data_IF_696973015040
#
_entry.id   IF_696973015040
#
_cell.length_a   1.000
_cell.length_b   1.000
_cell.length_c   1.000
_cell.angle_alpha   90.00
_cell.angle_beta   90.00
_cell.angle_gamma   90.00
#
_symmetry.space_group_name_H-M   'P 1'
#
loop_
_entity.id
_entity.type
_entity.pdbx_description
1 polymer ?
#
# COMPACT_ATOMS: atom_id res chain seq x y z
N UNK A 1 8.67 -7.94 -11.94
CA UNK A 1 9.10 -7.14 -11.17
C UNK A 1 10.35 -7.07 -10.75
N UNK A 2 11.23 -6.95 -10.28
CA UNK A 2 12.14 -7.00 -9.88
C UNK A 2 13.16 -7.21 -8.92
N UNK A 3 13.28 -8.34 -8.43
CA UNK A 3 13.97 -9.19 -7.60
C UNK A 3 14.29 -7.80 -6.08
N UNK A 4 15.01 -7.31 -6.40
CA UNK A 4 15.40 -6.07 -5.26
C UNK A 4 14.27 -5.67 -4.65
N UNK A 5 13.22 -5.32 -4.92
CA UNK A 5 11.80 -4.44 -5.24
C UNK A 5 11.02 -5.47 -3.86
N UNK A 6 10.97 -6.28 -4.44
CA UNK A 6 10.01 -7.58 -3.12
C UNK A 6 10.95 -8.13 -2.19
N UNK A 7 12.38 -7.86 -2.26
CA UNK A 7 13.28 -8.16 -0.94
C UNK A 7 13.06 -7.08 0.19
N UNK A 8 13.00 -5.61 -0.20
CA UNK A 8 13.19 -4.40 0.23
C UNK A 8 12.14 -4.71 0.85
N UNK A 9 10.67 -4.50 0.22
CA UNK A 9 9.38 -4.96 0.70
C UNK A 9 9.09 -5.53 1.64
N UNK A 10 9.88 -6.98 1.60
CA UNK A 10 9.55 -8.07 2.89
C UNK A 10 10.62 -7.55 3.94
N UNK A 11 11.40 -7.44 3.55
CA UNK A 11 12.21 -6.44 4.69
C UNK A 11 11.82 -4.84 5.36
N UNK A 12 11.35 -3.99 5.11
CA UNK A 12 11.12 -2.50 5.24
C UNK A 12 9.61 -2.43 5.04
N UNK A 13 8.75 -3.14 4.47
CA UNK A 13 7.01 -3.08 4.50
C UNK A 13 6.35 -3.43 5.73
N UNK A 14 5.66 -2.95 6.09
CA UNK A 14 4.81 -3.31 6.93
C UNK A 14 3.60 -3.01 6.03
N UNK A 15 2.74 -4.70 6.12
CA UNK A 15 1.87 -4.85 5.31
C UNK A 15 0.86 -4.36 6.23
N UNK A 16 -0.10 -2.91 5.36
CA UNK A 16 -1.33 -2.27 6.38
C UNK A 16 -2.76 -2.96 5.86
N UNK A 17 -2.45 -3.22 4.67
CA UNK A 17 -4.09 -4.13 4.39
C UNK A 17 -4.09 -4.50 2.88
N UNK A 18 -5.24 -5.25 3.00
CA UNK A 18 -5.71 -5.74 1.21
C UNK A 18 -6.81 -5.17 1.06
N UNK A 19 -7.18 -4.95 -0.35
CA UNK A 19 -8.38 -4.47 -0.78
C UNK A 19 -9.58 -6.06 -1.33
N UNK A 20 -10.40 -5.56 -2.22
CA UNK A 20 -11.55 -6.83 -2.65
C UNK A 20 -10.67 -6.91 -3.91
N UNK A 21 -9.93 -6.65 -4.53
CA UNK A 21 -8.89 -6.82 -5.56
C UNK A 21 -7.69 -7.62 -4.92
N UNK A 22 -7.48 -8.18 -3.98
CA UNK A 22 -6.88 -8.78 -3.17
C UNK A 22 -5.16 -8.22 -3.38
N UNK A 23 -5.37 -6.62 -3.84
CA UNK A 23 -4.16 -5.79 -4.15
C UNK A 23 -3.80 -5.24 -2.39
N UNK A 24 -2.63 -5.61 -2.48
CA UNK A 24 -1.90 -5.64 -0.87
C UNK A 24 -0.92 -4.11 -0.54
N UNK A 25 -1.51 -3.20 -0.02
CA UNK A 25 -0.92 -2.19 0.72
C UNK A 25 0.40 -2.19 1.65
N UNK A 26 1.10 -1.63 1.62
CA UNK A 26 2.25 -1.27 2.30
C UNK A 26 2.64 -0.28 2.64
N UNK A 27 3.58 0.21 3.81
CA UNK A 27 4.06 1.49 4.56
C UNK A 27 5.40 0.96 4.89
N UNK A 28 6.51 1.92 4.72
CA UNK A 28 8.06 1.34 5.45
C UNK A 28 7.67 1.99 6.90
N UNK A 29 7.01 2.56 7.37
CA UNK A 29 6.89 3.07 8.94
C UNK A 29 5.73 1.74 9.55
N UNK A 30 5.85 2.23 10.83
CA UNK A 30 4.84 1.31 11.67
C UNK A 30 4.38 2.41 12.15
N UNK A 31 4.20 3.41 11.99
CA UNK A 31 3.04 4.78 12.51
C UNK A 31 2.75 4.36 10.86
N UNK A 32 1.28 4.92 10.61
CA UNK A 32 0.37 4.88 9.50
C UNK A 32 0.19 5.90 9.22
N UNK A 33 0.28 6.90 10.11
CA UNK A 33 -0.32 8.63 9.66
C UNK A 33 1.14 9.02 9.85
N UNK A 34 1.83 8.57 9.77
CA UNK A 34 3.75 8.94 9.14
C UNK A 34 3.33 9.48 7.58
N UNK A 35 3.07 10.86 7.49
CA UNK A 35 3.36 11.49 6.20
C UNK A 35 4.58 11.68 5.60
N UNK A 36 5.78 11.13 5.96
CA UNK A 36 6.87 10.64 5.50
C UNK A 36 7.23 9.41 5.35
N UNK A 37 6.33 8.98 5.60
CA UNK A 37 6.42 6.76 5.21
C UNK A 37 6.13 7.00 3.84
N UNK A 38 6.68 6.10 3.13
CA UNK A 38 7.19 5.84 1.71
C UNK A 38 5.60 4.56 1.63
N UNK A 39 4.54 4.81 0.92
CA UNK A 39 3.39 3.90 0.55
C UNK A 39 3.83 3.77 -0.77
N UNK A 40 3.05 2.38 -0.74
CA UNK A 40 3.08 1.66 -2.32
C UNK A 40 1.96 0.32 -2.11
N UNK A 41 1.21 0.27 -3.09
CA UNK A 41 0.92 -1.31 -3.32
C UNK A 41 1.55 -2.15 -4.35
N UNK A 42 1.50 -3.05 -4.33
CA UNK A 42 1.33 -4.89 -4.41
C UNK A 42 0.12 -4.90 -5.24
N UNK A 43 -0.13 -4.96 -6.66
CA UNK A 43 -0.95 -5.76 -6.92
C UNK A 43 -1.12 -7.30 -7.15
N UNK A 44 -2.19 -7.94 -7.23
CA UNK A 44 -2.45 -9.55 -7.35
C UNK A 44 -2.47 -9.46 -8.94
N UNK A 45 -1.42 -9.50 -10.05
CA UNK A 45 -1.33 -9.76 -11.19
C UNK A 45 -1.29 -8.53 -11.92
N UNK A 46 -1.78 -8.22 -12.80
CA UNK A 46 -2.05 -7.37 -14.04
C UNK A 46 -1.55 -5.99 -13.16
N UNK A 47 -0.84 -5.64 -13.17
CA UNK A 47 -0.71 -3.98 -12.73
C UNK A 47 -1.65 -2.85 -13.34
N UNK A 48 -2.55 -2.28 -13.02
CA UNK A 48 -3.66 -1.88 -13.51
C UNK A 48 -4.20 -0.24 -11.92
N UNK A 49 -3.47 0.10 -12.20
CA UNK A 49 -3.62 1.75 -11.25
C UNK A 49 -5.35 2.00 -10.91
N UNK A 50 -6.28 1.50 -12.02
CA UNK A 50 -7.67 1.71 -12.18
C UNK A 50 -8.58 0.92 -10.83
N UNK A 51 -8.02 0.25 -10.43
CA UNK A 51 -8.42 -1.03 -9.86
C UNK A 51 -8.48 -0.72 -8.20
N UNK A 52 -7.44 0.46 -7.48
CA UNK A 52 -7.12 0.74 -6.63
C UNK A 52 -8.45 1.89 -6.09
N UNK A 53 -9.17 1.66 -4.82
CA UNK A 53 -10.11 2.21 -4.85
C UNK A 53 -9.66 3.49 -4.08
N UNK A 54 -11.17 4.49 -4.13
CA UNK A 54 -10.88 5.77 -4.13
C UNK A 54 -9.99 6.14 -2.59
N UNK A 55 -10.73 4.86 -1.73
CA UNK A 55 -9.97 5.38 0.03
C UNK A 55 -8.55 5.14 -0.17
N UNK A 56 -8.06 3.95 -0.60
CA UNK A 56 -6.67 3.77 -0.93
C UNK A 56 -5.85 4.84 -1.86
N UNK A 57 -6.66 4.87 -3.03
CA UNK A 57 -6.32 5.98 -3.71
C UNK A 57 -6.01 7.40 -2.48
N UNK A 58 -6.51 7.99 -1.71
CA UNK A 58 -6.93 8.89 -1.14
C UNK A 58 -5.32 8.80 0.16
N UNK A 59 -5.32 7.10 0.63
CA UNK A 59 -4.47 6.90 1.49
C UNK A 59 -2.99 6.87 1.09
N UNK A 60 -2.63 6.50 -0.61
CA UNK A 60 -0.98 6.82 -1.25
C UNK A 60 -0.97 7.80 -1.54
N UNK A 61 -2.15 8.86 -2.06
CA UNK A 61 -1.73 10.60 -2.35
C UNK A 61 -1.45 10.97 -0.46
N UNK A 62 -1.41 10.74 0.20
CA UNK A 62 -1.40 11.28 1.59
C UNK A 62 -2.44 12.35 2.00
N UNK A 63 -3.59 11.75 1.85
CA UNK A 63 -4.91 12.96 1.48
C UNK A 63 -5.69 12.50 3.27
N UNK A 64 -5.07 11.01 3.30
CA UNK A 64 -5.79 10.49 4.66
C UNK A 64 -4.59 10.03 5.42
N UNK A 65 -4.42 10.42 6.70
CA UNK A 65 -3.26 9.54 7.45
C UNK A 65 -3.80 7.90 8.33
N UNK A 66 -5.00 7.82 8.52
CA UNK A 66 -5.45 6.48 8.45
C UNK A 66 -5.47 5.89 7.28
N UNK A 67 -5.44 4.43 7.20
CA UNK A 67 -5.26 3.49 6.32
C UNK A 67 -6.82 2.63 6.06
N UNK A 68 -7.53 2.92 5.46
CA UNK A 68 -9.10 1.72 5.51
C UNK A 68 -8.62 0.55 5.49
N UNK A 69 -8.90 0.29 6.72
CA UNK A 69 -8.55 -1.12 8.00
C UNK A 69 -9.77 -1.02 7.49
N UNK A 70 -10.67 -2.10 7.16
CA UNK A 70 -12.11 -2.84 7.61
C UNK A 70 -13.37 -1.50 6.61
N UNK A 71 -12.71 -1.97 5.04
CA UNK A 71 -14.37 -1.86 4.07
C UNK A 71 -15.46 -3.10 3.94
#
# INVERSE_FOLDING_TARGET
>A
MSLGTSIYTWLCGHLVGEDVDNNKYYCNSKNYSDLNAKRWVIFKGEIEATKIPPHWHAWLHKSIDKPPLNY
#
